data_IF_884738995735
#
_entry.id   IF_884738995735
#
_cell.length_a   1.000
_cell.length_b   1.000
_cell.length_c   1.000
_cell.angle_alpha   90.00
_cell.angle_beta   90.00
_cell.angle_gamma   90.00
#
_symmetry.space_group_name_H-M   'P 1'
#
loop_
_entity.id
_entity.type
_entity.pdbx_description
1 polymer ?
#
# COMPACT_ATOMS: atom_id res chain seq x y z
N UNK A 1 16.32 22.58 17.01
CA UNK A 1 16.25 20.84 16.97
C UNK A 1 14.43 20.52 16.56
N UNK A 2 14.36 20.46 15.10
CA UNK A 2 12.92 19.75 14.76
C UNK A 2 13.51 19.14 14.13
N UNK A 3 13.58 17.90 14.36
CA UNK A 3 14.19 15.96 13.55
C UNK A 3 11.99 15.97 14.14
N UNK A 4 12.33 15.36 12.98
CA UNK A 4 11.18 14.29 12.55
C UNK A 4 11.10 14.10 11.31
N UNK A 5 11.11 13.91 10.30
CA UNK A 5 10.32 13.83 8.83
C UNK A 5 8.66 13.30 9.29
N UNK A 6 7.99 13.70 8.84
CA UNK A 6 6.47 13.32 8.55
C UNK A 6 6.73 12.75 7.58
N UNK A 7 6.93 11.19 7.42
CA UNK A 7 6.81 10.75 6.63
C UNK A 7 5.02 10.32 6.52
N UNK A 8 4.27 10.92 6.42
CA UNK A 8 2.65 10.94 5.25
C UNK A 8 3.57 10.95 4.21
N UNK A 9 3.36 10.06 3.69
CA UNK A 9 3.90 9.62 2.08
C UNK A 9 2.76 10.63 1.38
N UNK A 10 3.08 11.35 0.35
CA UNK A 10 2.29 12.71 -0.30
C UNK A 10 1.64 11.75 -1.59
N UNK A 11 0.35 12.35 -0.74
CA UNK A 11 -1.07 12.32 -1.87
C UNK A 11 -1.40 13.52 -2.28
N UNK A 12 -1.13 14.60 -2.76
CA UNK A 12 -1.46 15.91 -2.96
C UNK A 12 -2.40 16.16 -3.84
N UNK A 13 -3.67 16.79 -3.22
CA UNK A 13 -4.67 16.43 -3.63
C UNK A 13 -6.08 15.77 -3.33
N UNK A 14 -7.03 15.92 -2.88
CA UNK A 14 -8.29 15.04 -2.29
C UNK A 14 -7.99 14.37 -1.22
N UNK A 15 -9.18 14.92 -0.18
CA UNK A 15 -9.25 14.48 1.47
C UNK A 15 -9.69 13.14 1.78
N UNK A 16 -8.59 12.24 1.29
CA UNK A 16 -9.41 10.71 1.30
C UNK A 16 -8.28 9.79 2.56
N UNK A 17 -7.84 10.64 3.35
CA UNK A 17 -6.63 9.66 4.62
C UNK A 17 -7.52 9.98 6.06
N UNK A 18 -8.77 10.59 6.24
CA UNK A 18 -9.23 10.40 7.83
C UNK A 18 -9.34 8.63 8.18
N UNK A 19 -8.73 7.98 7.96
CA UNK A 19 -8.95 6.62 8.59
C UNK A 19 -8.27 6.93 10.19
N UNK A 20 -9.58 6.11 10.64
CA UNK A 20 -9.57 6.35 12.30
C UNK A 20 -7.92 5.77 12.79
N UNK A 21 -7.49 6.92 13.52
CA UNK A 21 -5.89 6.47 14.47
C UNK A 21 -6.79 5.57 15.49
N UNK A 22 -6.64 4.06 14.66
CA UNK A 22 -5.78 3.21 16.05
C UNK A 22 -4.29 2.79 15.71
N UNK A 23 -3.92 3.75 16.67
CA UNK A 23 -2.22 3.48 16.52
C UNK A 23 -1.25 3.19 14.90
N UNK A 24 -0.89 3.92 14.17
CA UNK A 24 0.03 3.89 13.36
C UNK A 24 -0.14 2.89 12.40
N UNK A 25 0.08 3.27 10.77
CA UNK A 25 -0.26 2.54 9.63
C UNK A 25 1.56 1.33 10.43
N UNK A 26 1.18 0.66 10.60
CA UNK A 26 2.32 -0.28 10.60
C UNK A 26 3.25 -0.14 8.83
N UNK A 27 4.36 -0.16 9.31
CA UNK A 27 4.87 -0.49 7.54
C UNK A 27 4.34 -1.58 6.87
N UNK A 28 3.92 -0.95 5.58
CA UNK A 28 3.27 -2.26 4.81
C UNK A 28 4.15 -3.58 4.42
N UNK A 29 5.36 -3.57 5.45
CA UNK A 29 6.03 -4.67 4.80
C UNK A 29 5.80 -5.67 6.09
N UNK A 30 4.87 -5.49 7.12
CA UNK A 30 4.74 -6.22 8.11
C UNK A 30 3.05 -6.34 7.85
N UNK A 31 2.59 -6.20 7.13
CA UNK A 31 1.32 -6.41 6.88
C UNK A 31 0.88 -7.97 6.17
N UNK A 32 -0.31 -8.52 7.59
CA UNK A 32 -0.86 -9.58 7.25
C UNK A 32 -1.41 -9.51 6.09
N UNK A 33 -2.08 -10.45 5.54
CA UNK A 33 -2.89 -10.98 4.61
C UNK A 33 -4.59 -10.07 4.87
N UNK A 34 -4.57 -10.35 6.77
CA UNK A 34 -6.05 -9.54 7.03
C UNK A 34 -5.36 -8.46 7.46
N UNK A 35 -4.73 -7.26 7.38
CA UNK A 35 -4.44 -6.00 7.14
C UNK A 35 -4.63 -5.51 5.75
N UNK A 36 -3.73 -6.08 4.43
CA UNK A 36 -4.49 -5.99 3.50
C UNK A 36 -5.43 -5.98 3.41
N UNK A 37 -6.42 -6.62 3.54
CA UNK A 37 -7.64 -6.97 3.18
C UNK A 37 -8.23 -5.90 3.78
N UNK A 38 -8.02 -5.54 4.89
CA UNK A 38 -8.62 -4.31 5.51
C UNK A 38 -8.50 -3.00 5.21
N UNK A 39 -7.52 -2.98 4.81
CA UNK A 39 -6.70 -1.41 3.79
C UNK A 39 -7.59 -1.09 2.73
N UNK A 40 -8.11 -2.37 2.00
CA UNK A 40 -8.37 -2.26 0.67
C UNK A 40 -10.09 -1.76 1.12
N UNK A 41 -10.57 -2.78 2.05
CA UNK A 41 -11.97 -2.83 2.29
C UNK A 41 -12.19 -0.84 2.80
N UNK A 42 -11.01 -0.37 3.75
CA UNK A 42 -11.32 0.85 4.16
C UNK A 42 -11.32 1.79 2.95
N UNK A 43 -10.62 1.38 2.04
CA UNK A 43 -10.26 2.08 1.28
C UNK A 43 -11.52 2.43 -0.26
N UNK A 44 -12.78 1.50 0.34
CA UNK A 44 -13.83 1.29 -0.52
C UNK A 44 -13.63 0.66 -1.84
N UNK A 45 -12.86 -0.79 -1.51
CA UNK A 45 -12.74 -1.56 -2.49
C UNK A 45 -12.81 -2.89 -1.69
N UNK A 46 -14.16 -2.79 -1.19
CA UNK A 46 -14.46 -4.50 -0.10
C UNK A 46 -14.68 -5.10 -0.90
N UNK A 47 -15.39 -4.91 -2.31
CA UNK A 47 -15.39 -6.06 -3.47
C UNK A 47 -14.35 -6.77 -3.98
N UNK A 48 -13.42 -5.78 -4.06
CA UNK A 48 -11.95 -6.49 -4.49
C UNK A 48 -10.83 -6.89 -3.59
N UNK A 49 -11.02 -6.63 -2.04
CA UNK A 49 -10.24 -7.00 -1.08
C UNK A 49 -10.24 -8.63 -0.70
N UNK A 50 -11.54 -9.09 -1.40
CA UNK A 50 -11.11 -10.49 -1.20
C UNK A 50 -10.42 -11.27 -2.07
N UNK A 51 -10.00 -10.69 -3.65
CA UNK A 51 -9.41 -11.30 -4.27
C UNK A 51 -7.71 -11.65 -3.96
N UNK A 52 -7.27 -10.19 -3.03
CA UNK A 52 -6.01 -10.30 -2.23
C UNK A 52 -5.94 -11.33 -0.95
N UNK A 53 -7.07 -11.46 -0.18
CA UNK A 53 -6.78 -12.59 0.49
C UNK A 53 -7.44 -14.36 0.13
N UNK A 54 -7.69 -14.48 -1.33
CA UNK A 54 -7.68 -15.15 -2.07
C UNK A 54 -6.22 -16.10 -2.54
N UNK A 55 -5.92 -14.98 -2.52
CA UNK A 55 -3.92 -15.38 -3.35
C UNK A 55 -3.22 -14.86 -2.42
N UNK A 56 -3.75 -15.14 -0.97
CA UNK A 56 -2.65 -15.01 0.26
C UNK A 56 -2.01 -13.69 0.07
N UNK A 57 -2.54 -12.64 -0.18
CA UNK A 57 -1.57 -11.38 -0.81
C UNK A 57 -1.38 -10.99 0.46
N UNK A 58 -0.12 -10.75 1.09
CA UNK A 58 0.26 -10.55 2.33
C UNK A 58 1.41 -9.49 2.08
N UNK A 59 1.58 -7.96 2.64
CA UNK A 59 2.72 -7.08 2.52
C UNK A 59 3.99 -6.69 1.52
N UNK A 60 4.79 -7.86 2.39
CA UNK A 60 5.69 -8.24 1.26
C UNK A 60 5.31 -8.63 -0.31
N UNK A 61 4.22 -9.28 -0.16
CA UNK A 61 3.64 -9.55 -1.85
C UNK A 61 3.08 -8.54 -2.44
N UNK A 62 2.16 -7.73 -1.56
CA UNK A 62 1.99 -6.34 -2.17
C UNK A 62 2.33 -5.39 -3.16
N UNK A 63 4.00 -5.24 -1.51
CA UNK A 63 4.80 -4.12 -2.14
C UNK A 63 5.57 -4.63 -3.52
N UNK A 64 5.82 -6.14 -4.05
CA UNK A 64 5.91 -6.46 -5.37
C UNK A 64 6.04 -6.45 -6.49
N UNK A 65 4.00 -6.32 -6.24
CA UNK A 65 2.88 -6.50 -7.43
C UNK A 65 3.57 -5.82 -8.41
N UNK A 66 3.67 -5.70 -9.27
CA UNK A 66 3.48 -5.35 -10.68
C UNK A 66 2.35 -4.78 -11.14
N UNK A 67 1.89 -3.70 -12.43
CA UNK A 67 0.49 -3.80 -12.69
C UNK A 67 -0.02 -4.90 -13.75
N UNK A 68 1.06 -5.33 -13.82
CA UNK A 68 0.44 -6.94 -14.81
C UNK A 68 -0.39 -8.10 -13.80
N UNK A 69 0.27 -7.92 -12.62
CA UNK A 69 -0.32 -8.92 -11.36
C UNK A 69 -1.77 -8.69 -10.99
N UNK A 70 -1.76 -6.88 -10.60
CA UNK A 70 -3.04 -6.50 -10.31
C UNK A 70 -4.15 -7.04 -11.39
N UNK A 71 -3.75 -6.56 -12.67
CA UNK A 71 -4.50 -6.21 -13.95
C UNK A 71 -4.96 -7.54 -14.47
N UNK A 72 -4.37 -9.06 -14.41
CA UNK A 72 -4.76 -9.88 -14.99
C UNK A 72 -4.55 -11.21 -13.82
N UNK A 73 -3.54 -11.00 -13.06
CA UNK A 73 -3.71 -11.69 -11.70
C UNK A 73 -4.47 -11.72 -10.49
N UNK A 74 -5.41 -11.17 -10.62
CA UNK A 74 -6.35 -10.62 -8.97
C UNK A 74 -7.45 -11.44 -9.43
N UNK A 75 -8.15 -11.17 -10.74
CA UNK A 75 -9.26 -11.87 -11.36
C UNK A 75 -10.28 -9.99 -11.53
N UNK A 76 -9.69 -9.02 -11.11
CA UNK A 76 -10.59 -7.61 -10.68
C UNK A 76 -10.82 -7.09 -12.05
N UNK A 77 -12.01 -6.81 -12.26
CA UNK A 77 -12.56 -5.95 -13.24
C UNK A 77 -11.52 -4.82 -13.86
N UNK A 78 -11.47 -4.55 -14.91
CA UNK A 78 -9.96 -3.50 -15.33
C UNK A 78 -10.18 -2.04 -14.62
N UNK A 79 -11.48 -1.77 -14.45
CA UNK A 79 -11.44 -0.49 -13.68
C UNK A 79 -11.02 -0.32 -12.20
N UNK A 80 -10.92 -1.17 -11.89
CA UNK A 80 -10.84 -1.00 -10.08
C UNK A 80 -9.57 -1.54 -10.26
N UNK A 81 -8.98 -2.43 -11.04
CA UNK A 81 -7.36 -2.86 -10.59
C UNK A 81 -6.72 -1.56 -11.02
N UNK A 82 -7.14 -0.93 -12.08
CA UNK A 82 -6.03 0.40 -12.69
C UNK A 82 -6.35 1.22 -11.06
N UNK A 83 -7.22 1.38 -10.79
CA UNK A 83 -7.32 2.61 -9.34
C UNK A 83 -6.58 2.04 -8.21
N UNK A 84 -6.79 0.40 -7.75
CA UNK A 84 -6.02 -0.01 -7.07
C UNK A 84 -4.97 0.32 -6.90
N UNK A 85 -4.18 0.13 -8.27
CA UNK A 85 -2.92 -0.19 -8.77
C UNK A 85 -2.05 1.46 -8.59
N UNK A 86 -2.57 2.38 -9.15
CA UNK A 86 -1.94 3.47 -9.34
C UNK A 86 -2.35 4.24 -7.90
N UNK A 87 -3.28 4.22 -7.20
CA UNK A 87 -3.49 4.97 -6.05
C UNK A 87 -3.08 4.76 -4.89
N UNK A 88 -3.20 3.17 -5.06
CA UNK A 88 -2.64 2.37 -3.50
C UNK A 88 -1.11 2.00 -3.42
N UNK A 89 -1.32 1.00 -4.33
CA UNK A 89 0.02 0.08 -4.42
C UNK A 89 1.41 0.56 -4.67
N UNK A 90 1.36 1.46 -6.09
CA UNK A 90 2.17 2.82 -6.56
C UNK A 90 2.84 3.44 -5.26
N UNK A 91 1.61 3.84 -4.29
CA UNK A 91 1.84 4.72 -3.22
C UNK A 91 2.91 4.34 -1.82
N UNK A 92 2.15 2.92 -1.84
CA UNK A 92 2.77 2.12 -0.73
C UNK A 92 3.98 1.67 -1.30
N UNK A 93 4.41 1.57 -2.23
CA UNK A 93 5.60 0.84 -2.92
C UNK A 93 6.61 2.20 -2.70
N UNK A 94 6.10 3.44 -3.28
CA UNK A 94 7.03 4.80 -2.97
C UNK A 94 7.67 5.18 -1.51
N UNK A 95 6.66 4.43 -0.51
CA UNK A 95 6.56 5.59 0.42
C UNK A 95 8.18 4.10 1.23
N UNK A 96 7.93 3.14 0.94
CA UNK A 96 8.86 1.89 1.34
C UNK A 96 10.41 2.54 0.96
N UNK A 97 10.99 2.54 -0.67
CA UNK A 97 11.72 3.07 -0.69
C UNK A 97 12.88 3.97 -0.53
N UNK A 98 12.16 4.67 0.82
CA UNK A 98 13.21 6.03 0.75
C UNK A 98 13.79 5.58 2.55
N UNK A 99 13.68 3.96 2.44
CA UNK A 99 14.47 4.00 4.13
C UNK A 99 15.99 3.26 3.62
N UNK A 100 16.26 2.79 2.34
CA UNK A 100 17.50 2.07 1.87
C UNK A 100 18.69 2.62 1.66
N UNK A 101 18.53 4.13 1.40
CA UNK A 101 19.86 5.23 0.33
C UNK A 101 20.93 5.65 1.96
N UNK A 102 20.13 5.22 3.09
CA UNK A 102 21.21 5.54 4.59
C UNK A 102 22.47 5.16 4.34
N UNK A 103 22.52 3.81 4.46
CA UNK A 103 24.14 3.19 5.06
C UNK A 103 25.20 3.02 4.01
N UNK A 104 25.34 3.47 2.41
CA UNK A 104 26.76 3.14 2.48
C UNK A 104 27.32 4.56 1.71
N UNK A 105 27.84 5.29 3.04
CA UNK A 105 29.13 6.33 2.99
C UNK A 105 29.67 6.04 4.22
N UNK A 106 30.46 5.00 4.38
CA UNK A 106 31.70 5.38 4.82
C UNK A 106 32.58 4.07 4.63
N UNK A 107 33.15 4.31 3.66
CA UNK A 107 33.92 3.65 3.02
C UNK A 107 35.13 4.46 1.85
#
# INVERSE_FOLDING_TARGET
IRGLAECYCCVPSINFWRISVKEKPSDPVEWTVGDVVDYFTEAGFAEQASAFQEQEIDGKSLLLMQRTDVLTGLSIRLGPALKIYEYHIKVLQQCHFEEDEGDSFMG
#
